data_IF_797981540875
#
_entry.id   IF_797981540875
#
_cell.length_a   1.000
_cell.length_b   1.000
_cell.length_c   1.000
_cell.angle_alpha   90.00
_cell.angle_beta   90.00
_cell.angle_gamma   90.00
#
_symmetry.space_group_name_H-M   'P 1'
#
loop_
_entity.id
_entity.type
_entity.pdbx_description
1 polymer ?
#
# COMPACT_ATOMS: atom_id res chain seq x y z
N UNK A 1 -4.88 -27.56 33.93
CA UNK A 1 -4.55 -28.39 32.96
C UNK A 1 -5.06 -27.24 31.73
N UNK A 2 -4.27 -27.48 30.85
CA UNK A 2 -4.55 -26.37 29.71
C UNK A 2 -5.24 -26.83 28.54
N UNK A 3 -6.53 -26.89 27.86
CA UNK A 3 -7.49 -27.48 27.24
C UNK A 3 -6.95 -26.61 25.93
N UNK A 4 -6.02 -27.76 25.31
CA UNK A 4 -6.05 -27.33 23.35
C UNK A 4 -7.17 -27.46 23.00
N UNK A 5 -7.50 -26.12 22.36
CA UNK A 5 -8.93 -26.15 21.23
C UNK A 5 -8.11 -26.59 20.32
N UNK A 6 -8.87 -27.72 19.45
CA UNK A 6 -8.39 -27.87 18.49
C UNK A 6 -8.93 -27.27 17.21
N UNK A 7 -8.09 -26.14 16.27
CA UNK A 7 -8.45 -25.47 15.15
C UNK A 7 -8.97 -26.84 14.35
N UNK A 8 -10.63 -26.58 13.39
CA UNK A 8 -11.00 -27.28 12.64
C UNK A 8 -10.41 -26.98 11.38
N UNK A 9 -10.40 -28.05 10.25
CA UNK A 9 -9.72 -28.30 9.56
C UNK A 9 -10.22 -27.62 8.05
N UNK A 10 -11.44 -27.53 8.16
CA UNK A 10 -12.23 -27.32 6.96
C UNK A 10 -11.90 -25.34 6.57
N UNK A 11 -11.01 -24.82 7.39
CA UNK A 11 -10.73 -23.08 7.81
C UNK A 11 -9.84 -22.95 6.31
N UNK A 12 -8.49 -23.66 6.77
CA UNK A 12 -7.12 -23.35 5.54
C UNK A 12 -7.76 -23.25 4.09
N UNK A 13 -8.30 -23.93 3.46
CA UNK A 13 -7.91 -24.16 1.85
C UNK A 13 -8.81 -23.18 1.05
N UNK A 14 -10.05 -22.99 1.97
CA UNK A 14 -10.84 -21.89 1.32
C UNK A 14 -10.36 -20.09 1.93
N UNK A 15 -9.56 -20.11 2.24
CA UNK A 15 -8.97 -19.07 3.01
C UNK A 15 -7.21 -18.76 1.99
N UNK A 16 -6.68 -19.70 1.48
CA UNK A 16 -5.78 -19.78 0.22
C UNK A 16 -6.48 -19.40 -1.00
N UNK A 17 -7.58 -19.48 -1.34
CA UNK A 17 -8.07 -19.60 -2.57
C UNK A 17 -8.90 -17.88 -2.53
N UNK A 18 -9.09 -17.46 -1.37
CA UNK A 18 -8.99 -16.03 -1.57
C UNK A 18 -8.20 -15.13 -1.36
N UNK A 19 -7.04 -15.75 -0.41
CA UNK A 19 -5.86 -14.56 -0.49
C UNK A 19 -5.10 -14.52 -2.22
N UNK A 20 -5.07 -16.19 -2.80
CA UNK A 20 -4.50 -16.08 -4.23
C UNK A 20 -5.15 -15.36 -5.31
N UNK A 21 -6.33 -15.04 -5.09
CA UNK A 21 -7.39 -14.45 -5.74
C UNK A 21 -7.60 -13.04 -5.81
N UNK A 22 -7.09 -12.35 -4.05
CA UNK A 22 -7.20 -10.86 -4.14
C UNK A 22 -5.56 -10.68 -4.73
N UNK A 23 -4.62 -10.86 -4.28
CA UNK A 23 -3.21 -11.18 -5.11
C UNK A 23 -3.40 -11.06 -6.57
N UNK A 24 -4.00 -12.22 -7.03
CA UNK A 24 -4.12 -11.95 -8.49
C UNK A 24 -4.78 -10.99 -9.74
N UNK A 25 -6.17 -10.50 -8.33
CA UNK A 25 -6.91 -9.33 -9.00
C UNK A 25 -6.04 -8.02 -9.14
N UNK A 26 -5.24 -7.69 -7.35
CA UNK A 26 -4.18 -6.42 -7.64
C UNK A 26 -3.19 -6.21 -8.12
N UNK A 27 -2.63 -7.59 -9.12
CA UNK A 27 -1.53 -7.45 -9.77
C UNK A 27 -2.27 -7.62 -11.51
N UNK A 28 -3.70 -7.56 -11.37
CA UNK A 28 -4.25 -7.44 -12.59
C UNK A 28 -4.83 -6.03 -12.97
N UNK A 29 -5.00 -5.69 -11.99
CA UNK A 29 -5.23 -3.84 -11.57
C UNK A 29 -4.42 -3.11 -12.30
N UNK A 30 -3.04 -3.20 -11.67
CA UNK A 30 -1.86 -2.96 -12.42
C UNK A 30 -1.50 -2.56 -13.80
N UNK A 31 -1.45 -4.04 -14.55
CA UNK A 31 -1.41 -4.78 -15.56
C UNK A 31 -1.93 -4.34 -16.57
N UNK A 32 -3.72 -3.82 -16.11
CA UNK A 32 -4.49 -3.10 -16.92
C UNK A 32 -4.30 -1.84 -17.74
N UNK A 33 -2.77 -0.90 -16.69
CA UNK A 33 -2.13 -0.21 -17.45
C UNK A 33 -1.04 -0.18 -18.42
N UNK A 34 -0.06 -1.23 -18.35
CA UNK A 34 0.74 -1.79 -19.10
C UNK A 34 1.16 -2.86 -19.42
N UNK A 35 -0.30 -3.14 -20.06
CA UNK A 35 -0.43 -5.27 -20.20
C UNK A 35 0.79 -5.87 -20.05
N UNK A 36 1.64 -5.58 -21.06
CA UNK A 36 3.10 -6.19 -21.41
C UNK A 36 4.17 -5.75 -20.84
N UNK A 37 4.22 -5.30 -19.53
CA UNK A 37 5.18 -5.07 -19.06
C UNK A 37 4.93 -5.97 -17.46
N UNK A 38 6.21 -6.48 -17.09
CA UNK A 38 5.92 -8.02 -16.39
C UNK A 38 6.11 -7.11 -14.63
N UNK A 39 4.80 -7.57 -14.28
CA UNK A 39 4.80 -7.30 -12.72
C UNK A 39 4.95 -8.91 -11.54
N UNK A 40 6.23 -8.43 -11.48
CA UNK A 40 7.22 -9.66 -10.99
C UNK A 40 6.69 -9.02 -9.05
N UNK A 41 6.19 -9.21 -8.95
CA UNK A 41 5.66 -8.54 -7.13
C UNK A 41 6.90 -10.10 -6.09
N UNK A 42 7.61 -9.16 -5.27
CA UNK A 42 8.37 -9.98 -4.39
C UNK A 42 7.45 -10.50 -3.24
N UNK A 43 7.89 -10.21 -2.19
CA UNK A 43 7.04 -10.14 -0.62
C UNK A 43 5.71 -10.66 -0.77
N UNK A 44 5.59 -11.86 0.09
CA UNK A 44 4.18 -12.49 0.42
C UNK A 44 3.96 -11.76 2.08
N UNK A 45 3.34 -11.31 2.73
CA UNK A 45 3.17 -11.03 3.96
C UNK A 45 2.95 -12.51 4.25
N UNK A 46 3.58 -12.35 5.58
CA UNK A 46 3.77 -14.03 6.18
C UNK A 46 2.27 -13.94 7.12
N UNK A 47 1.33 -13.23 7.34
CA UNK A 47 0.22 -12.90 8.32
C UNK A 47 -0.67 -13.63 7.25
N UNK A 48 -1.70 -13.73 8.03
CA UNK A 48 -3.51 -14.48 7.43
C UNK A 48 -4.50 -13.35 7.25
N UNK A 49 -3.55 -12.05 6.95
CA UNK A 49 -4.71 -10.81 6.47
C UNK A 49 -5.31 -10.61 4.94
N UNK A 50 -4.24 -11.31 4.34
CA UNK A 50 -4.90 -10.77 3.03
C UNK A 50 -6.17 -11.72 2.69
N UNK A 51 -7.10 -11.10 1.98
CA UNK A 51 -8.38 -11.50 1.32
C UNK A 51 -9.14 -11.77 2.04
N UNK A 52 -9.23 -11.23 3.72
CA UNK A 52 -10.06 -10.74 4.63
C UNK A 52 -11.25 -9.86 4.06
N UNK A 53 -12.50 -10.13 4.25
CA UNK A 53 -13.31 -9.20 4.02
C UNK A 53 -13.68 -8.16 4.19
N UNK A 54 -12.19 -7.60 5.49
CA UNK A 54 -12.37 -5.72 6.53
C UNK A 54 -11.36 -5.14 5.86
N UNK A 55 -11.31 -4.30 6.67
CA UNK A 55 -10.27 -3.18 6.39
C UNK A 55 -8.70 -3.49 5.92
N UNK A 56 -8.15 -4.62 6.69
CA UNK A 56 -7.22 -5.41 6.35
C UNK A 56 -6.78 -5.73 5.28
N UNK A 57 -7.82 -6.81 4.83
CA UNK A 57 -7.21 -7.37 3.66
C UNK A 57 -7.42 -6.60 2.09
N UNK A 58 -8.50 -5.49 2.63
CA UNK A 58 -8.41 -4.08 1.76
C UNK A 58 -6.96 -3.28 1.67
N UNK A 59 -6.40 -3.73 2.32
CA UNK A 59 -5.44 -2.40 2.73
C UNK A 59 -4.26 -3.09 2.02
N UNK A 60 -3.97 -4.59 2.28
CA UNK A 60 -3.15 -5.57 1.47
C UNK A 60 -3.17 -5.71 0.16
N UNK A 61 -4.33 -6.06 -0.35
CA UNK A 61 -5.14 -5.47 -1.67
C UNK A 61 -4.04 -4.42 -2.86
N UNK A 62 -4.30 -3.53 -1.96
CA UNK A 62 -3.56 -2.00 -2.87
C UNK A 62 -1.88 -2.24 -2.35
N UNK A 63 -1.61 -3.08 -1.43
CA UNK A 63 0.01 -2.74 -1.30
C UNK A 63 0.31 -4.22 -2.45
N UNK A 64 -0.49 -4.77 -2.61
CA UNK A 64 0.04 -5.92 -3.74
C UNK A 64 -0.25 -5.25 -4.98
N UNK A 65 -1.27 -4.25 -5.19
CA UNK A 65 -1.24 -3.69 -6.42
C UNK A 65 0.07 -2.27 -6.64
N UNK A 66 0.54 -1.79 -5.08
CA UNK A 66 1.78 -0.91 -5.33
C UNK A 66 3.01 -1.66 -5.53
N UNK A 67 3.06 -2.85 -4.96
CA UNK A 67 4.28 -3.33 -5.38
C UNK A 67 4.14 -4.27 -6.95
N UNK A 68 3.14 -4.12 -7.58
CA UNK A 68 2.95 -4.28 -8.81
C UNK A 68 3.62 -3.12 -9.80
N UNK A 69 3.02 -1.99 -9.51
CA UNK A 69 3.52 -0.88 -9.88
C UNK A 69 4.79 -0.72 -9.80
N UNK A 70 5.23 -0.49 -8.84
CA UNK A 70 7.03 -0.45 -8.11
C UNK A 70 7.76 -1.47 -9.32
N UNK A 71 7.34 -3.15 -9.36
CA UNK A 71 7.66 -3.63 -10.43
C UNK A 71 7.46 -3.18 -11.47
N UNK A 72 6.44 -3.14 -12.53
CA UNK A 72 6.30 -3.20 -13.52
C UNK A 72 7.23 -1.42 -13.62
N UNK A 73 7.03 -0.22 -13.39
CA UNK A 73 8.13 0.76 -13.09
C UNK A 73 9.64 0.20 -13.64
N UNK A 74 10.13 -0.36 -12.38
CA UNK A 74 11.45 -0.81 -12.63
C UNK A 74 11.80 -1.88 -13.91
N UNK A 75 10.81 -2.68 -14.48
CA UNK A 75 10.75 -3.21 -15.52
C UNK A 75 10.69 -2.54 -17.10
N UNK A 76 10.51 -1.17 -16.56
CA UNK A 76 10.21 -0.39 -18.49
C UNK A 76 11.37 -0.20 -18.67
N UNK A 77 11.67 0.04 -20.26
CA UNK A 77 12.70 1.22 -20.26
C UNK A 77 13.05 2.42 -20.76
N UNK A 78 14.05 2.63 -20.28
CA UNK A 78 14.17 5.02 -20.28
C UNK A 78 13.30 5.47 -21.05
N UNK A 79 12.57 4.91 -22.59
CA UNK A 79 12.09 5.79 -23.00
C UNK A 79 10.25 4.96 -23.58
N UNK A 80 9.57 5.39 -22.89
CA UNK A 80 8.24 4.52 -23.51
C UNK A 80 7.05 5.40 -22.42
N UNK A 81 5.94 5.30 -23.13
CA UNK A 81 4.69 5.75 -22.37
C UNK A 81 3.94 5.15 -21.28
N UNK A 82 4.23 3.87 -20.56
CA UNK A 82 4.31 3.04 -20.20
C UNK A 82 4.72 3.34 -18.47
N UNK A 83 5.91 3.66 -18.44
CA UNK A 83 6.51 4.36 -17.24
C UNK A 83 5.91 5.34 -16.99
N UNK A 84 5.54 5.91 -17.83
CA UNK A 84 4.94 7.55 -17.27
C UNK A 84 3.38 7.25 -16.36
N UNK A 85 2.74 6.86 -17.30
CA UNK A 85 1.18 6.27 -17.32
C UNK A 85 1.29 5.63 -15.67
N UNK A 86 1.95 4.32 -15.54
CA UNK A 86 2.45 3.31 -14.22
C UNK A 86 3.29 4.44 -13.28
N UNK A 87 3.78 5.42 -13.29
CA UNK A 87 4.20 6.24 -12.54
C UNK A 87 3.40 7.16 -11.78
N UNK A 88 2.36 7.42 -12.78
CA UNK A 88 1.15 8.63 -12.48
C UNK A 88 0.37 7.99 -11.63
N UNK A 89 -0.13 6.40 -12.35
CA UNK A 89 -1.17 5.47 -11.26
C UNK A 89 -0.29 5.00 -9.73
N UNK A 90 1.13 5.02 -9.96
CA UNK A 90 1.82 4.67 -8.52
C UNK A 90 1.48 6.39 -7.66
N UNK A 91 1.65 7.37 -7.90
CA UNK A 91 1.64 8.56 -7.32
C UNK A 91 0.20 8.71 -6.97
N UNK A 92 -0.78 8.60 -7.55
CA UNK A 92 -2.40 8.34 -7.46
C UNK A 92 -2.61 7.43 -6.27
N UNK A 93 -2.27 6.24 -6.35
CA UNK A 93 -2.37 5.06 -5.33
C UNK A 93 -1.83 5.26 -4.03
N UNK A 94 -0.69 5.90 -4.01
CA UNK A 94 -0.08 6.19 -2.52
C UNK A 94 -0.28 6.89 -1.92
N UNK A 95 -0.39 8.12 -2.66
CA UNK A 95 -1.17 9.71 -2.05
C UNK A 95 -2.58 9.43 -1.62
N UNK A 96 -3.71 8.64 -2.40
CA UNK A 96 -4.73 8.54 -1.95
C UNK A 96 -4.60 7.33 -0.65
N UNK A 97 -4.05 5.93 -0.99
CA UNK A 97 -3.84 5.26 0.03
C UNK A 97 -3.96 5.58 1.33
N UNK A 98 -2.71 6.49 1.61
CA UNK A 98 -2.23 7.12 2.91
C UNK A 98 -3.23 8.01 3.38
N UNK A 99 -3.82 8.88 2.45
CA UNK A 99 -4.90 9.50 3.43
C UNK A 99 -6.10 9.10 3.35
N UNK A 100 -6.42 7.99 2.83
CA UNK A 100 -7.18 7.09 3.10
C UNK A 100 -7.36 6.09 4.44
N UNK A 101 -6.55 5.64 4.81
CA UNK A 101 -5.95 4.69 5.79
C UNK A 101 -5.50 5.59 6.98
N UNK A 102 -4.75 6.92 7.07
CA UNK A 102 -4.62 7.74 8.38
C UNK A 102 -6.33 7.70 8.49
N UNK A 103 -7.32 7.89 7.70
CA UNK A 103 -8.59 8.73 8.07
C UNK A 103 -9.20 7.64 8.75
N UNK A 104 -9.03 6.04 7.94
CA UNK A 104 -10.32 4.93 8.28
C UNK A 104 -9.45 4.43 9.40
N UNK A 105 -8.09 4.14 9.44
CA UNK A 105 -7.76 3.44 10.48
C UNK A 105 -6.78 3.91 11.79
N UNK A 106 -6.20 4.66 10.80
CA UNK A 106 -4.74 5.09 12.04
C UNK A 106 -5.78 6.35 13.34
N UNK A 107 -6.64 6.78 12.78
CA UNK A 107 -7.52 8.25 13.20
C UNK A 107 -8.26 7.17 14.30
N UNK A 108 -8.50 5.97 14.65
CA UNK A 108 -8.97 4.85 15.48
C UNK A 108 -8.07 4.51 16.32
N UNK A 109 -7.03 3.66 15.77
CA UNK A 109 -5.95 3.46 16.31
C UNK A 109 -4.94 4.16 17.71
N UNK A 110 -4.82 5.35 16.75
CA UNK A 110 -3.91 6.16 17.82
C UNK A 110 -5.04 6.73 19.22
N UNK A 111 -6.23 6.80 19.30
CA UNK A 111 -7.08 6.63 20.16
C UNK A 111 -6.88 5.72 21.78
N UNK A 112 -6.10 4.51 20.98
CA UNK A 112 -5.53 3.66 22.24
C UNK A 112 -3.56 3.77 22.95
N UNK A 113 -3.52 3.78 23.89
CA UNK A 113 -2.54 4.47 24.59
C UNK A 113 -1.63 3.32 23.88
N UNK A 114 -2.14 1.68 23.78
CA UNK A 114 -1.44 0.47 23.63
C UNK A 114 -0.47 0.50 22.22
N UNK A 115 -1.23 1.32 21.26
CA UNK A 115 -1.22 1.41 19.88
C UNK A 115 -0.82 2.28 19.44
N UNK A 116 -0.55 3.61 20.07
CA UNK A 116 -0.88 4.92 19.64
C UNK A 116 0.90 5.36 18.96
N UNK A 117 2.01 4.48 19.12
CA UNK A 117 3.11 4.23 18.89
C UNK A 117 3.35 3.79 17.34
N UNK A 118 2.42 2.88 16.87
CA UNK A 118 2.42 2.50 15.80
C UNK A 118 2.03 3.69 14.80
N UNK A 119 0.61 4.21 15.06
CA UNK A 119 -0.33 4.85 14.58
C UNK A 119 0.58 6.39 14.21
N UNK A 120 1.86 6.48 14.87
CA UNK A 120 2.65 7.83 15.52
C UNK A 120 3.25 7.52 13.85
N UNK A 121 3.94 6.59 14.22
CA UNK A 121 5.34 6.02 13.02
C UNK A 121 4.84 5.45 11.95
N UNK A 122 3.42 5.16 11.17
CA UNK A 122 2.95 5.30 10.32
C UNK A 122 2.54 6.44 9.12
N UNK A 123 1.91 7.37 10.58
CA UNK A 123 1.46 8.68 9.78
C UNK A 123 2.87 9.49 9.31
N UNK A 124 3.74 9.04 10.38
CA UNK A 124 5.45 9.63 9.95
C UNK A 124 6.21 9.48 8.83
N UNK A 125 5.78 8.35 8.46
CA UNK A 125 6.59 7.53 6.82
C UNK A 125 5.81 7.76 5.54
N UNK A 126 4.15 7.77 5.82
CA UNK A 126 3.66 8.50 5.34
C UNK A 126 4.24 9.43 4.21
N UNK A 127 3.88 10.77 5.69
CA UNK A 127 4.63 12.28 4.96
C UNK A 127 6.25 12.23 4.41
N UNK A 128 6.92 10.99 5.30
CA UNK A 128 8.23 10.89 4.10
C UNK A 128 8.20 10.83 2.70
N UNK A 129 7.36 9.66 2.86
CA UNK A 129 6.78 9.15 1.14
C UNK A 129 6.65 9.77 0.26
N UNK A 130 5.35 10.76 0.75
CA UNK A 130 4.63 12.29 0.20
C UNK A 130 6.13 13.10 0.17
N UNK A 131 6.91 13.32 0.00
CA UNK A 131 8.08 14.15 -0.11
C UNK A 131 8.82 13.50 -0.78
N UNK A 132 9.02 11.88 -0.66
CA UNK A 132 9.74 11.11 -1.70
C UNK A 132 9.06 11.38 -3.58
N UNK A 133 7.77 10.90 -3.66
CA UNK A 133 7.34 11.57 -4.09
C UNK A 133 7.06 12.48 -4.90
N UNK A 134 6.89 13.67 -4.35
CA UNK A 134 6.81 15.09 -4.44
C UNK A 134 8.35 15.32 -5.34
N UNK A 135 9.35 14.73 -4.78
CA UNK A 135 10.56 14.94 -5.37
C UNK A 135 10.69 13.90 -6.52
N UNK A 136 10.30 12.22 -6.80
CA UNK A 136 10.01 11.95 -8.12
C UNK A 136 9.71 12.59 -9.15
N UNK A 137 8.38 13.26 -8.66
CA UNK A 137 7.41 14.12 -9.77
C UNK A 137 8.27 15.33 -10.16
N UNK A 138 8.96 16.23 -9.48
CA UNK A 138 9.71 17.19 -9.91
C UNK A 138 10.91 16.67 -10.92
N UNK A 139 11.35 15.74 -11.01
CA UNK A 139 12.53 14.84 -12.13
C UNK A 139 11.92 14.36 -13.40
N UNK A 140 13.35 14.57 -14.38
CA UNK A 140 13.29 13.79 -15.70
C UNK A 140 13.34 12.13 -15.46
N UNK A 141 12.20 11.91 -15.68
CA UNK A 141 11.92 10.19 -15.88
C UNK A 141 12.95 9.40 -16.48
N UNK A 142 13.44 10.29 -17.79
CA UNK A 142 14.50 9.33 -18.64
C UNK A 142 15.56 9.40 -17.82
N UNK A 143 16.04 9.85 -16.87
CA UNK A 143 17.63 10.58 -16.30
C UNK A 143 18.01 9.60 -15.45
N UNK A 144 19.41 8.92 -15.06
CA UNK A 144 19.51 8.25 -14.24
C UNK A 144 19.50 8.77 -12.41
N UNK A 145 19.52 9.84 -12.56
CA UNK A 145 19.00 10.89 -11.05
C UNK A 145 17.80 10.34 -10.75
N UNK A 146 16.89 10.25 -11.62
CA UNK A 146 15.42 9.67 -11.39
C UNK A 146 15.38 8.22 -10.76
N UNK A 147 15.77 7.80 -11.48
CA UNK A 147 16.17 5.77 -11.31
C UNK A 147 16.67 5.97 -9.84
N UNK A 148 17.62 6.43 -9.70
CA UNK A 148 18.18 6.57 -8.09
C UNK A 148 17.11 6.96 -7.44
N UNK A 149 16.53 7.70 -7.62
CA UNK A 149 15.33 8.49 -6.63
C UNK A 149 14.33 7.40 -6.08
N UNK A 150 14.04 6.65 -7.70
CA UNK A 150 12.71 5.46 -7.79
C UNK A 150 13.59 4.29 -6.59
N UNK A 151 14.75 3.99 -7.26
CA UNK A 151 14.77 2.88 -6.19
C UNK A 151 14.80 3.04 -4.87
N UNK A 152 15.10 4.55 -4.24
CA UNK A 152 15.11 4.78 -2.84
C UNK A 152 14.04 4.97 -2.55
N UNK A 153 12.83 5.51 -3.03
CA UNK A 153 10.98 5.78 -2.76
C UNK A 153 10.86 4.13 -2.61
N UNK A 154 11.31 3.31 -3.84
CA UNK A 154 10.73 1.65 -3.52
C UNK A 154 11.13 1.07 -2.33
N UNK A 155 12.68 1.05 -2.01
CA UNK A 155 12.66 0.93 -0.87
C UNK A 155 12.16 1.12 0.53
N UNK A 156 11.82 2.21 0.96
CA UNK A 156 11.49 2.64 1.73
C UNK A 156 9.92 2.56 2.11
N UNK A 157 9.16 2.50 0.64
CA UNK A 157 7.83 2.38 0.73
C UNK A 157 7.61 0.67 0.82
N UNK A 158 8.43 0.06 0.19
CA UNK A 158 8.14 -1.51 0.58
C UNK A 158 8.44 -1.91 2.18
N UNK A 159 9.66 -1.35 3.00
CA UNK A 159 9.95 -1.36 4.02
C UNK A 159 8.77 -1.28 5.11
N UNK A 160 7.88 0.06 4.81
CA UNK A 160 7.05 0.87 5.28
C UNK A 160 5.84 -0.36 5.59
N UNK A 161 4.75 -0.54 4.02
CA UNK A 161 4.46 -1.64 4.33
C UNK A 161 4.30 -3.10 4.76
N UNK A 162 5.68 -3.82 5.01
CA UNK A 162 5.97 -4.72 4.89
C UNK A 162 6.12 -4.90 6.84
N UNK A 163 6.49 -3.54 7.36
CA UNK A 163 6.29 -2.88 9.34
C UNK A 163 4.47 -3.26 9.51
N UNK A 164 3.96 -2.57 8.28
CA UNK A 164 2.56 -2.53 8.37
C UNK A 164 1.89 -4.00 8.83
N UNK A 165 1.89 -4.59 7.91
CA UNK A 165 1.43 -5.69 7.00
C UNK A 165 1.91 -6.96 8.52
N UNK A 166 3.08 -7.21 8.79
CA UNK A 166 3.85 -7.90 9.57
C UNK A 166 3.49 -7.66 10.77
N UNK A 167 3.60 -6.33 11.19
CA UNK A 167 3.71 -6.35 13.24
C UNK A 167 2.27 -5.20 13.48
N UNK A 168 2.26 -4.01 12.15
CA UNK A 168 1.14 -2.78 13.09
C UNK A 168 -0.38 -3.34 12.77
N UNK A 169 -0.76 -3.85 11.50
CA UNK A 169 -1.92 -4.61 11.49
C UNK A 169 -2.52 -5.70 12.40
N UNK A 170 -1.32 -6.57 12.16
CA UNK A 170 -1.79 -7.24 13.73
C UNK A 170 -1.64 -6.77 15.34
N UNK A 171 -1.22 -6.17 15.13
CA UNK A 171 -1.66 -5.39 16.83
C UNK A 171 -2.58 -4.77 16.76
N UNK A 172 -3.03 -3.87 15.76
CA UNK A 172 -4.28 -3.48 15.35
C UNK A 172 -5.46 -4.15 15.29
N UNK A 173 -5.27 -5.41 15.04
CA UNK A 173 -6.30 -6.42 14.45
C UNK A 173 -6.54 -7.20 15.84
N UNK A 174 -6.02 -7.06 16.71
CA UNK A 174 -5.67 -7.99 18.04
C UNK A 174 -6.96 -6.80 18.48
N UNK A 175 -7.12 -5.50 18.86
CA UNK A 175 -7.99 -4.73 19.53
C UNK A 175 -9.15 -4.02 18.82
N UNK A 176 -9.24 -4.39 17.35
CA UNK A 176 -10.41 -4.08 16.95
C UNK A 176 -11.65 -5.11 16.35
N UNK A 177 -12.40 -4.28 16.83
CA UNK A 177 -13.79 -5.82 16.51
C UNK A 177 -14.06 -6.18 15.44
N UNK A 178 -14.58 -7.08 14.93
CA UNK A 178 -14.84 -6.94 13.33
C UNK A 178 -16.13 -6.19 12.63
N UNK A 179 -16.70 -5.53 13.75
CA UNK A 179 -17.57 -4.40 13.41
C UNK A 179 -16.96 -3.51 12.68
N UNK A 180 -15.35 -3.07 13.74
CA UNK A 180 -14.93 -1.61 13.45
C UNK A 180 -14.32 -2.11 12.36
N UNK A 181 -13.29 -3.21 12.09
CA UNK A 181 -12.95 -3.87 10.83
C UNK A 181 -13.86 -3.61 10.03
N UNK A 182 -14.96 -4.46 9.46
CA UNK A 182 -15.83 -3.43 8.38
C UNK A 182 -15.99 -2.34 7.95
N UNK A 183 -16.55 -1.76 9.19
CA UNK A 183 -17.00 -0.44 9.28
C UNK A 183 -15.37 0.55 8.68
N UNK A 184 -14.65 0.65 8.83
CA UNK A 184 -13.21 1.08 8.79
C UNK A 184 -13.06 0.51 6.86
N UNK A 185 -13.45 -0.67 6.16
CA UNK A 185 -13.35 -0.70 4.91
C UNK A 185 -14.02 0.09 4.89
N UNK A 186 -15.58 0.80 4.92
CA UNK A 186 -16.11 1.51 4.13
C UNK A 186 -15.88 2.79 4.04
N UNK A 187 -15.23 3.32 5.72
CA UNK A 187 -14.43 4.80 5.35
C UNK A 187 -13.40 4.77 4.10
N UNK A 188 -12.39 3.66 4.58
CA UNK A 188 -11.26 3.47 3.69
C UNK A 188 -11.75 3.46 2.46
N UNK A 189 -12.90 2.69 1.62
CA UNK A 189 -12.85 3.04 0.22
C UNK A 189 -13.87 3.82 0.00
N UNK A 190 -14.26 4.86 0.33
CA UNK A 190 -15.44 6.03 0.30
C UNK A 190 -13.78 7.38 0.39
N UNK A 191 -13.29 6.99 1.58
CA UNK A 191 -11.88 8.29 1.38
C UNK A 191 -10.81 8.15 0.42
N UNK A 192 -10.58 6.54 -0.25
CA UNK A 192 -9.22 6.45 -1.31
C UNK A 192 -10.26 7.15 -2.59
N UNK A 193 -11.39 6.95 -2.64
CA UNK A 193 -11.79 7.48 -4.63
C UNK A 193 -11.70 9.08 -3.64
N UNK A 194 -11.95 9.51 -2.93
CA UNK A 194 -12.35 11.29 -3.27
C UNK A 194 -10.76 11.64 -3.01
N UNK A 195 -10.04 10.98 -2.23
CA UNK A 195 -8.18 11.27 -1.96
C UNK A 195 -8.09 11.49 -3.34
N UNK A 196 -7.78 9.96 -3.95
CA UNK A 196 -7.34 9.84 -5.66
C UNK A 196 -7.82 10.75 -6.34
N UNK A 197 -9.43 10.51 -6.00
CA UNK A 197 -9.80 12.48 -7.38
C UNK A 197 -9.69 13.69 -7.09
N UNK A 198 -9.14 13.63 -5.83
CA UNK A 198 -8.87 15.34 -5.16
C UNK A 198 -7.04 15.13 -5.76
N UNK A 199 -5.78 14.06 -5.62
CA UNK A 199 -4.64 14.21 -5.44
C UNK A 199 -4.42 14.70 -6.85
N UNK A 200 -3.01 15.95 -6.71
CA UNK A 200 -2.59 16.26 -7.60
C UNK A 200 -1.43 15.44 -8.45
N UNK A 201 -1.47 15.58 -9.84
CA UNK A 201 0.76 14.78 -9.68
C UNK A 201 1.54 16.03 -10.24
N UNK A 202 0.97 17.32 -10.05
CA UNK A 202 2.05 18.30 -10.28
C UNK A 202 2.91 18.60 -8.76
N UNK A 203 4.44 18.85 -9.05
CA UNK A 203 5.07 18.96 -7.82
C UNK A 203 4.75 19.91 -6.92
N UNK A 204 4.87 19.60 -6.22
CA UNK A 204 4.25 20.76 -5.37
C UNK A 204 5.77 21.75 -4.64
N UNK A 205 7.16 21.12 -5.08
CA UNK A 205 8.41 21.50 -5.04
C UNK A 205 8.85 21.78 -6.17
N UNK A 206 9.69 22.89 -6.42
CA UNK A 206 10.61 22.49 -7.74
C UNK A 206 11.97 21.85 -7.28
N UNK A 207 12.46 21.46 -8.42
CA UNK A 207 13.95 20.69 -8.59
C UNK A 207 15.36 21.69 -7.26
N UNK A 208 15.03 22.98 -7.67
CA UNK A 208 15.70 23.70 -7.07
C UNK A 208 15.18 23.68 -5.62
N UNK A 209 14.17 23.50 -4.58
CA UNK A 209 13.59 23.56 -3.77
C UNK A 209 14.13 22.47 -2.86
N UNK A 210 14.65 21.51 -3.95
CA UNK A 210 14.58 20.00 -3.42
C UNK A 210 16.39 19.65 -3.12
N UNK A 211 16.87 20.68 -2.20
CA UNK A 211 18.39 20.82 -1.58
C UNK A 211 18.30 19.10 -1.10
#
# INVERSE_FOLDING_TARGET
MAGKKAKSPKSSTVRSSSDAKAKTKAIDKAKAIAPDVPARIGQTPETDLRGLPDVFGRLIEDHDRHRALLAMIEATDRKGDDRARLCEELVLELKSHAAAEEQALWSTVLRNPETTEFARHAVAEHKDIDKMLDDLTARDMGSKKWMERFAALKHEYLHHIAEEEQEQFVASEAILTEADRKYMRTVFNRRKKAEKEAAELKPKLKVEDIA
#
